data_IF_459263658184
#
_entry.id   IF_459263658184
#
_cell.length_a   1.000
_cell.length_b   1.000
_cell.length_c   1.000
_cell.angle_alpha   90.00
_cell.angle_beta   90.00
_cell.angle_gamma   90.00
#
_symmetry.space_group_name_H-M   'P 1'
#
loop_
_entity.id
_entity.type
_entity.pdbx_description
1 polymer ?
#
# COMPACT_ATOMS: atom_id res chain seq x y z
N UNK A 1 -12.08 1.59 6.01
CA UNK A 1 -10.87 1.48 6.42
C UNK A 1 -10.55 -0.02 5.98
N UNK A 2 -9.29 -0.57 6.12
CA UNK A 2 -8.82 -2.08 5.97
C UNK A 2 -8.39 -2.53 7.04
N UNK A 3 -8.29 -4.02 6.91
CA UNK A 3 -8.09 -4.82 7.70
C UNK A 3 -6.52 -4.82 7.98
N UNK A 4 -6.19 -5.84 9.15
CA UNK A 4 -4.80 -6.47 9.25
C UNK A 4 -4.32 -7.16 8.00
N UNK A 5 -3.00 -6.88 7.97
CA UNK A 5 -2.22 -8.09 7.19
C UNK A 5 -2.43 -9.11 7.06
N UNK A 6 -2.89 -9.79 5.87
CA UNK A 6 -2.85 -11.50 6.04
C UNK A 6 -1.31 -11.89 6.51
N UNK A 7 -1.63 -12.77 7.93
CA UNK A 7 -0.56 -12.85 9.01
C UNK A 7 0.64 -13.76 7.79
N UNK A 8 -0.21 -14.99 7.01
CA UNK A 8 0.63 -15.69 6.81
C UNK A 8 1.56 -15.59 5.12
N UNK A 9 0.41 -14.43 4.38
CA UNK A 9 1.41 -14.23 3.15
C UNK A 9 2.42 -13.03 3.17
N UNK A 10 2.38 -12.25 4.55
CA UNK A 10 3.42 -11.21 5.20
C UNK A 10 4.85 -11.98 5.21
N UNK A 11 4.25 -13.42 6.39
CA UNK A 11 5.62 -14.03 6.39
C UNK A 11 6.13 -14.20 5.43
N UNK A 12 5.04 -15.42 4.61
CA UNK A 12 6.06 -15.99 3.28
C UNK A 12 6.52 -14.74 2.33
N UNK A 13 6.00 -13.83 2.31
CA UNK A 13 6.62 -12.39 1.42
C UNK A 13 8.21 -11.81 2.13
N UNK A 14 8.35 -12.82 3.26
CA UNK A 14 9.65 -11.97 4.08
C UNK A 14 9.21 -10.69 4.82
N UNK A 15 8.31 -9.89 4.71
CA UNK A 15 7.81 -8.69 5.07
C UNK A 15 7.40 -7.72 3.97
N UNK A 16 7.60 -8.08 2.62
CA UNK A 16 7.46 -7.59 1.41
C UNK A 16 6.40 -6.91 1.03
N UNK A 17 5.25 -8.03 1.54
CA UNK A 17 4.19 -8.11 0.47
C UNK A 17 2.44 -7.87 1.87
N UNK A 18 2.35 -6.85 1.92
CA UNK A 18 0.96 -6.58 2.71
C UNK A 18 -0.07 -6.51 2.09
N UNK A 19 -0.77 -7.11 2.47
CA UNK A 19 -2.08 -7.92 2.06
C UNK A 19 -3.73 -7.94 2.60
N UNK A 20 -4.59 -6.90 2.58
CA UNK A 20 -5.95 -6.44 3.65
C UNK A 20 -6.75 -6.64 3.01
N UNK A 21 -8.00 -6.85 3.46
CA UNK A 21 -9.19 -6.38 3.09
C UNK A 21 -9.91 -5.47 3.35
N UNK A 22 -10.74 -4.70 2.63
CA UNK A 22 -11.59 -3.68 2.58
C UNK A 22 -12.77 -4.11 3.34
N UNK A 23 -12.69 -3.21 4.41
CA UNK A 23 -13.71 -3.70 5.76
C UNK A 23 -15.09 -2.38 5.09
N UNK A 24 -15.36 -1.96 3.67
CA UNK A 24 -16.96 -1.59 3.67
C UNK A 24 -17.21 0.06 4.00
N UNK A 25 -18.56 -0.03 3.94
CA UNK A 25 -19.07 1.50 4.63
C UNK A 25 -19.05 1.31 5.87
N UNK A 26 -19.49 0.33 6.97
CA UNK A 26 -19.17 0.61 7.96
C UNK A 26 -17.99 1.02 8.98
N UNK A 27 -17.53 0.58 8.39
CA UNK A 27 -15.98 0.75 8.76
C UNK A 27 -15.25 2.36 8.53
N UNK A 28 -16.11 3.21 7.81
CA UNK A 28 -15.69 4.90 7.51
C UNK A 28 -15.75 5.68 8.43
N UNK A 29 -15.01 6.77 8.56
CA UNK A 29 -14.29 7.64 9.86
C UNK A 29 -14.09 8.60 8.98
N UNK A 30 -14.55 9.43 10.05
CA UNK A 30 -13.91 11.49 9.30
C UNK A 30 -12.69 11.46 10.29
N UNK A 31 -11.78 12.47 9.29
CA UNK A 31 -10.56 12.27 10.00
C UNK A 31 -9.94 13.70 9.67
N UNK A 32 -9.47 14.25 10.83
CA UNK A 32 -8.85 15.72 10.14
C UNK A 32 -8.12 15.68 9.42
N UNK A 33 -7.67 16.35 8.04
CA UNK A 33 -6.81 16.16 6.71
C UNK A 33 -5.39 16.32 7.44
N UNK A 34 -5.66 17.60 8.62
CA UNK A 34 -4.16 17.54 9.12
C UNK A 34 -3.69 16.50 10.18
N UNK A 35 -4.54 15.29 10.46
CA UNK A 35 -4.14 14.65 11.13
C UNK A 35 -3.08 12.92 10.04
N UNK A 36 -3.54 13.52 9.04
CA UNK A 36 -2.68 12.37 7.91
C UNK A 36 -1.48 12.88 7.56
N UNK A 37 -0.86 11.60 8.23
CA UNK A 37 0.76 11.46 8.11
C UNK A 37 1.54 10.94 6.31
N UNK A 38 0.97 9.98 5.95
CA UNK A 38 1.19 9.58 5.00
C UNK A 38 0.31 9.33 3.87
N UNK A 39 0.05 8.95 2.20
CA UNK A 39 -0.98 8.51 2.04
C UNK A 39 -0.08 7.10 1.02
N UNK A 40 -0.60 6.31 0.78
CA UNK A 40 -0.40 5.41 0.20
C UNK A 40 -1.37 4.71 -1.19
N UNK A 41 -0.60 3.55 -1.80
CA UNK A 41 -1.35 3.49 -2.66
C UNK A 41 -1.91 2.20 -1.97
N UNK A 42 -3.19 1.60 -2.68
CA UNK A 42 -3.92 0.53 -2.55
C UNK A 42 -4.17 -0.34 -3.39
N UNK A 43 -3.71 -0.78 -4.05
CA UNK A 43 -3.97 -1.84 -5.42
C UNK A 43 -4.75 -2.68 -5.48
N UNK A 44 -6.24 -2.99 -5.75
CA UNK A 44 -6.75 -4.16 -5.78
C UNK A 44 -6.39 -5.76 -7.03
N UNK A 45 -6.38 -6.45 -5.83
CA UNK A 45 -6.28 -7.94 -6.95
C UNK A 45 -6.97 -9.30 -6.25
N UNK A 46 -6.78 -10.03 -7.23
CA UNK A 46 -7.55 -11.37 -6.87
C UNK A 46 -6.31 -12.35 -6.57
N UNK A 47 -6.21 -12.96 -5.74
CA UNK A 47 -5.03 -14.27 -5.35
C UNK A 47 -5.59 -15.40 -4.65
N UNK A 48 -4.79 -16.37 -4.77
CA UNK A 48 -5.25 -17.75 -4.15
C UNK A 48 -4.42 -17.28 -2.62
N UNK A 49 -4.61 -17.68 -1.58
CA UNK A 49 -4.73 -17.99 -0.31
C UNK A 49 -4.21 -19.15 -0.23
N UNK A 50 -2.50 -19.71 0.78
CA UNK A 50 -2.29 -20.55 0.92
C UNK A 50 -3.28 -22.01 1.38
N UNK A 51 -4.30 -21.20 1.62
CA UNK A 51 -5.82 -22.48 2.28
C UNK A 51 -6.16 -22.86 0.84
N UNK A 52 -5.74 -22.46 -0.31
CA UNK A 52 -6.46 -23.01 -1.85
C UNK A 52 -7.60 -21.70 -1.45
N UNK A 53 -7.93 -20.69 -1.22
CA UNK A 53 -9.02 -19.96 -1.33
C UNK A 53 -8.54 -18.69 -2.39
N UNK A 54 -9.25 -18.10 -3.42
CA UNK A 54 -9.18 -16.80 -4.29
C UNK A 54 -9.71 -16.37 -3.22
N UNK A 55 -9.51 -14.97 -3.14
CA UNK A 55 -10.15 -13.67 -2.56
C UNK A 55 -9.40 -12.50 -3.13
N UNK A 56 -10.42 -11.70 -2.98
CA UNK A 56 -10.23 -9.95 -3.11
C UNK A 56 -9.55 -9.18 -2.20
N UNK A 57 -8.40 -8.87 -2.79
CA UNK A 57 -7.92 -8.31 -1.75
C UNK A 57 -6.93 -6.82 -2.23
N UNK A 58 -6.46 -6.18 -1.45
CA UNK A 58 -5.67 -5.30 -1.93
C UNK A 58 -4.10 -5.33 -0.89
N UNK A 59 -2.98 -4.48 -1.82
CA UNK A 59 -1.88 -4.52 -1.93
C UNK A 59 -1.52 -2.87 -1.44
N UNK A 60 -0.59 -2.69 -0.29
CA UNK A 60 0.13 -1.62 0.11
C UNK A 60 1.03 -1.53 -0.90
N UNK A 61 0.65 0.08 -1.87
CA UNK A 61 2.25 0.11 -1.94
C UNK A 61 2.91 1.89 -1.90
N UNK A 62 3.80 1.68 -1.35
CA UNK A 62 4.49 2.91 -1.13
C UNK A 62 4.78 3.50 -2.08
N UNK A 63 5.20 4.57 -2.71
CA UNK A 63 5.46 5.40 -3.67
C UNK A 63 7.01 5.49 -3.19
N UNK A 64 8.26 4.50 -3.84
CA UNK A 64 9.26 4.94 -3.56
C UNK A 64 9.89 6.13 -4.22
N UNK A 65 10.38 7.26 -3.66
CA UNK A 65 10.64 8.69 -3.58
C UNK A 65 11.50 8.33 -5.29
N UNK A 66 10.43 9.19 -6.31
CA UNK A 66 11.51 8.87 -7.33
C UNK A 66 12.41 10.57 -7.82
N UNK A 67 13.54 10.10 -7.03
CA UNK A 67 14.20 11.98 -6.98
C UNK A 67 14.82 12.57 -8.50
N UNK A 68 14.15 13.16 -8.77
CA UNK A 68 14.04 13.43 -9.90
C UNK A 68 15.42 14.17 -9.67
N UNK A 69 16.63 14.04 -9.91
CA UNK A 69 18.07 15.14 -10.27
C UNK A 69 17.62 16.13 -11.20
N UNK A 70 17.40 17.20 -10.95
CA UNK A 70 17.89 18.24 -12.09
C UNK A 70 19.30 18.57 -12.40
N UNK A 71 19.96 18.31 -13.28
CA UNK A 71 20.81 18.36 -13.92
C UNK A 71 20.48 19.68 -14.75
N UNK A 72 20.87 20.92 -14.29
CA UNK A 72 20.75 22.22 -15.22
C UNK A 72 22.44 21.98 -15.70
N UNK A 73 22.20 22.80 -16.19
CA UNK A 73 23.81 23.35 -17.06
C UNK A 73 24.61 24.50 -16.55
N UNK A 74 25.68 23.70 -15.88
CA UNK A 74 26.87 24.57 -15.38
C UNK A 74 27.02 25.88 -16.11
N UNK A 75 26.95 26.55 -16.53
CA UNK A 75 27.04 28.10 -17.02
C UNK A 75 28.50 28.41 -16.81
N UNK A 76 29.20 27.89 -17.19
CA UNK A 76 30.67 28.45 -17.67
C UNK A 76 30.56 29.90 -18.04
N UNK A 77 31.28 30.82 -16.38
CA UNK A 77 31.54 32.09 -17.21
C UNK A 77 33.06 32.28 -17.73
#
# INVERSE_FOLDING_TARGET
LFSKSHPELLKLSHGTLMTCTSLGQPSLHLIDVKDILSVVGMVPHSLTLPSGVVENRFFVVEKSGLKIACSGPEVDD
#
